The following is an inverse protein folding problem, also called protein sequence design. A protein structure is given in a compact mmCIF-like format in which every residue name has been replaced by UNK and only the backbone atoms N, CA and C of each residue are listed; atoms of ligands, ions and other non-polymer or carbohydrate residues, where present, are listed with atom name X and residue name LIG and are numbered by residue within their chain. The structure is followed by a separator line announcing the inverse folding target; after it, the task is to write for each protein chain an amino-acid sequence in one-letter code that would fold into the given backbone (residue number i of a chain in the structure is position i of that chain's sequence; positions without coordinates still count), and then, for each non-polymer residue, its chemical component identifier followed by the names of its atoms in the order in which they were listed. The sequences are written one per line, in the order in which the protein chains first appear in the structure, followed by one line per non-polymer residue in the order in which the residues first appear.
data_IF_513510569920
#
_entry.id   IF_513510569920
#
_cell.length_a   1.000
_cell.length_b   1.000
_cell.length_c   1.000
_cell.angle_alpha   90.00
_cell.angle_beta   90.00
_cell.angle_gamma   90.00
#
_symmetry.space_group_name_H-M   'P 1'
#
loop_
_entity.id
_entity.type
_entity.pdbx_description
1 polymer ?
#
# COMPACT_ATOMS: atom_id res chain seq x y z
N UNK A 1 19.96 -4.08 4.84
CA UNK A 1 17.91 -3.78 4.80
C UNK A 1 17.56 -2.85 3.67
N UNK A 2 16.70 -3.08 3.00
CA UNK A 2 15.89 -2.04 1.99
C UNK A 2 15.02 -1.40 2.50
N UNK A 3 15.03 0.02 2.91
CA UNK A 3 13.63 0.06 3.35
C UNK A 3 12.90 1.18 2.49
N UNK A 4 11.51 1.06 2.11
CA UNK A 4 11.09 2.25 1.18
C UNK A 4 11.39 3.59 1.71
N UNK A 5 11.21 4.30 1.00
CA UNK A 5 11.19 6.24 0.52
C UNK A 5 9.86 6.49 1.37
N UNK A 6 9.96 7.84 1.16
CA UNK A 6 8.61 8.62 1.19
C UNK A 6 8.80 8.56 -0.41
N UNK A 7 9.57 8.69 -1.06
CA UNK A 7 9.37 8.84 -3.15
C UNK A 7 8.63 7.71 -2.84
N UNK A 8 8.51 6.81 -3.06
CA UNK A 8 8.30 5.71 -3.37
C UNK A 8 6.88 5.13 -3.11
N UNK A 9 6.24 5.71 -1.97
CA UNK A 9 5.19 5.63 -1.33
C UNK A 9 4.22 6.78 -1.82
N UNK A 10 4.97 7.77 -2.28
CA UNK A 10 4.02 8.83 -3.03
C UNK A 10 3.91 9.03 -4.36
N UNK A 11 4.98 8.04 -4.76
CA UNK A 11 4.66 7.36 -6.10
C UNK A 11 3.74 6.36 -6.59
N UNK A 12 3.57 5.78 -5.53
CA UNK A 12 2.74 4.68 -5.11
C UNK A 12 1.28 5.02 -4.99
N UNK A 13 1.24 6.32 -4.29
CA UNK A 13 0.09 7.05 -4.28
C UNK A 13 -0.78 7.48 -5.40
N UNK A 14 0.00 8.21 -5.85
CA UNK A 14 -0.10 8.88 -7.55
C UNK A 14 -0.62 7.75 -8.64
N UNK A 15 0.10 6.34 -8.45
CA UNK A 15 -0.63 5.31 -9.62
C UNK A 15 -2.07 4.81 -9.05
N UNK A 16 -2.36 4.97 -7.84
CA UNK A 16 -3.55 4.65 -7.35
C UNK A 16 -4.57 5.36 -7.78
N UNK A 17 -4.16 6.70 -7.78
CA UNK A 17 -4.98 8.02 -8.04
C UNK A 17 -5.54 7.90 -9.42
N UNK A 18 -4.34 7.83 -9.98
CA UNK A 18 -4.23 7.36 -11.54
C UNK A 18 -5.04 6.12 -12.26
N UNK A 19 -5.15 5.67 -11.47
CA UNK A 19 -5.97 3.85 -11.71
C UNK A 19 -7.52 3.97 -11.05
N UNK A 20 -7.99 5.36 -11.00
CA UNK A 20 -8.78 5.86 -10.51
C UNK A 20 -9.78 5.27 -9.41
N UNK A 21 -8.78 4.51 -7.91
CA UNK A 21 -8.73 3.75 -6.83
C UNK A 21 -8.96 5.19 -6.19
N UNK A 22 -9.93 5.62 -5.14
CA UNK A 22 -9.81 6.36 -3.89
C UNK A 22 -9.55 5.81 -2.44
N UNK A 23 -7.94 5.53 -2.37
CA UNK A 23 -7.25 5.27 -1.53
C UNK A 23 -5.51 6.11 -1.44
N UNK A 24 -5.55 6.00 -0.11
CA UNK A 24 -4.33 6.36 0.50
C UNK A 24 -3.28 5.59 1.44
N UNK A 25 -1.85 5.42 0.63
CA UNK A 25 -1.14 4.50 1.88
C UNK A 25 0.21 5.80 2.59
N UNK A 26 -0.04 5.39 3.73
CA UNK A 26 0.51 5.84 4.92
C UNK A 26 1.55 4.88 5.36
N UNK A 27 3.11 5.80 5.11
CA UNK A 27 4.21 5.65 5.37
C UNK A 27 3.75 5.01 7.55
N UNK A 28 4.20 4.08 7.74
CA UNK A 28 4.25 4.36 9.38
C UNK A 28 5.64 3.92 9.77
N UNK A 29 6.60 4.16 10.89
CA UNK A 29 7.89 3.78 11.20
C UNK A 29 7.24 3.76 12.87
N UNK A 30 7.83 1.61 13.31
CA UNK A 30 7.21 1.04 14.13
C UNK A 30 8.48 0.15 14.64
N UNK A 31 9.20 0.78 15.87
CA UNK A 31 10.14 -0.23 16.01
C UNK A 31 11.03 -0.57 15.87
N UNK A 32 11.44 -0.08 14.22
CA UNK A 32 12.97 -0.84 13.80
C UNK A 32 11.81 -1.56 12.70
N UNK A 33 10.92 -1.68 12.33
CA UNK A 33 10.09 -2.16 10.84
C UNK A 33 9.49 -0.71 10.29
N UNK A 34 9.43 -0.71 9.24
CA UNK A 34 8.08 -0.22 8.46
C UNK A 34 6.94 -0.93 8.46
N UNK A 35 6.05 -0.27 8.40
CA UNK A 35 4.47 -0.17 8.03
C UNK A 35 3.92 0.81 7.09
N UNK A 36 3.15 0.14 6.59
CA UNK A 36 2.00 0.63 5.61
C UNK A 36 0.76 0.90 6.89
N UNK A 37 -0.45 1.58 5.58
CA UNK A 37 -1.69 1.81 6.42
C UNK A 37 -2.29 1.97 5.10
N UNK A 38 -3.68 1.64 4.97
CA UNK A 38 -3.93 1.40 3.69
C UNK A 38 -5.27 2.17 4.25
N UNK A 39 -5.73 3.50 3.39
CA UNK A 39 -6.68 4.70 3.69
C UNK A 39 -7.49 4.59 3.05
N UNK A 40 -9.12 4.16 3.22
CA UNK A 40 -10.11 4.05 1.89
C UNK A 40 -10.33 6.10 2.17
N UNK A 41 -10.09 6.10 1.08
CA UNK A 41 -10.95 7.92 0.70
C UNK A 41 -12.61 7.71 0.44
N UNK A 42 -12.94 6.67 0.28
CA UNK A 42 -14.44 6.94 -0.03
C UNK A 42 -15.11 5.85 0.58
N UNK A 43 -16.45 5.90 0.94
CA UNK A 43 -17.68 5.20 1.60
C UNK A 43 -17.85 3.74 0.32
N UNK A 44 -17.62 4.41 -0.45
CA UNK A 44 -18.16 3.49 -1.68
C UNK A 44 -17.32 2.21 -2.46
N UNK A 45 -15.92 2.25 -1.46
CA UNK A 45 -15.42 1.11 -1.87
C UNK A 45 -15.15 0.12 -1.09
N UNK A 46 -15.57 -1.13 -2.21
CA UNK A 46 -16.23 -2.59 -2.02
C UNK A 46 -15.07 -3.55 -2.21
N UNK A 47 -15.71 -4.58 -2.42
CA UNK A 47 -14.37 -6.04 -2.71
C UNK A 47 -13.62 -5.67 -3.75
N UNK A 48 -14.28 -5.00 -4.91
CA UNK A 48 -13.61 -5.23 -6.81
C UNK A 48 -12.70 -3.83 -6.23
N UNK A 49 -12.81 -2.73 -5.39
CA UNK A 49 -12.18 -2.13 -5.45
C UNK A 49 -10.49 -2.17 -4.61
N UNK A 50 -10.78 -2.83 -3.09
CA UNK A 50 -9.61 -3.49 -2.59
C UNK A 50 -9.03 -4.77 -3.21
N UNK A 51 -9.71 -5.47 -4.03
CA UNK A 51 -9.05 -6.26 -4.92
C UNK A 51 -7.88 -5.81 -5.94
N UNK A 52 -8.38 -4.51 -6.47
CA UNK A 52 -7.92 -3.96 -7.35
C UNK A 52 -6.47 -3.33 -6.51
N UNK A 53 -6.61 -2.43 -5.26
CA UNK A 53 -5.70 -2.29 -4.93
C UNK A 53 -4.44 -2.67 -4.45
N UNK A 54 -4.70 -4.28 -3.95
CA UNK A 54 -4.03 -5.55 -3.81
C UNK A 54 -3.09 -5.34 -4.41
N UNK A 55 -3.86 -5.71 -5.88
CA UNK A 55 -3.37 -6.52 -7.08
C UNK A 55 -2.03 -5.35 -7.45
N UNK A 56 -2.42 -3.62 -7.66
CA UNK A 56 -1.61 -2.85 -7.38
C UNK A 56 -0.32 -2.59 -6.88
N UNK A 57 -0.96 -3.12 -5.37
CA UNK A 57 0.39 -3.08 -3.74
C UNK A 57 1.47 -3.93 -4.22
N UNK A 58 0.85 -5.01 -4.46
CA UNK A 58 1.84 -6.38 -4.63
C UNK A 58 2.51 -6.17 -6.36
N UNK A 59 2.20 -5.72 -6.87
CA UNK A 59 2.33 -5.23 -8.50
C UNK A 59 3.81 -4.60 -8.39
N UNK A 60 3.34 -3.28 -7.63
CA UNK A 60 4.25 -2.08 -7.00
C UNK A 60 5.61 -2.32 -6.54
N UNK A 61 4.86 -2.94 -4.99
CA UNK A 61 6.12 -3.31 -4.34
C UNK A 61 7.30 -4.20 -4.94
N UNK A 62 6.59 -5.52 -5.40
CA UNK A 62 7.41 -6.09 -6.42
C UNK A 62 8.55 -6.15 -7.11
N UNK A 63 8.17 -5.10 -7.74
CA UNK A 63 9.29 -3.90 -8.73
C UNK A 63 10.23 -3.35 -7.65
N UNK A 64 9.97 -3.07 -6.73
CA UNK A 64 10.79 -2.74 -6.16
C UNK A 64 11.59 -3.76 -5.05
N UNK A 65 11.73 -5.29 -5.50
CA UNK A 65 11.89 -6.26 -4.87
C UNK A 65 11.64 -6.46 -3.15
N UNK A 66 10.13 -5.68 -2.98
CA UNK A 66 9.83 -6.34 -1.44
C UNK A 66 8.83 -7.36 -1.91
N UNK A 67 8.26 -8.22 -0.52
CA UNK A 67 7.15 -9.08 -0.42
C UNK A 67 6.52 -8.46 0.77
N UNK A 68 4.54 -7.97 0.38
CA UNK A 68 4.17 -7.55 1.24
C UNK A 68 2.97 -8.87 1.81
N UNK A 69 3.18 -8.18 3.61
CA UNK A 69 2.50 -8.89 4.53
C UNK A 69 2.07 -8.49 5.49
N UNK A 70 0.12 -8.77 5.05
CA UNK A 70 -0.71 -7.68 5.40
C UNK A 70 -1.39 -8.38 6.94
N UNK A 71 -1.68 -7.70 7.56
CA UNK A 71 -2.42 -8.06 8.93
C UNK A 71 -3.96 -9.03 8.28
N UNK A 72 -4.97 -9.35 9.41
CA UNK A 72 -5.95 -10.27 8.96
C UNK A 72 -6.86 -9.74 8.56
N UNK A 73 -7.07 -8.13 8.97
CA UNK A 73 -7.93 -7.09 8.09
C UNK A 73 -7.35 -6.49 6.92
N UNK A 74 -6.46 -6.62 6.16
CA UNK A 74 -5.33 -6.18 5.31
C UNK A 74 -5.80 -4.81 5.31
N UNK A 75 -5.79 -3.93 6.32
CA UNK A 75 -5.91 -2.56 6.74
C UNK A 75 -4.15 -2.04 6.67
N UNK A 76 -3.35 -3.04 7.40
CA UNK A 76 -1.94 -2.89 7.35
C UNK A 76 -1.14 -3.76 6.32
N UNK A 77 0.14 -3.19 6.51
CA UNK A 77 1.06 -4.50 5.58
C UNK A 77 2.82 -3.93 6.12
N UNK A 78 3.34 -4.63 5.91
CA UNK A 78 4.62 -5.02 5.91
C UNK A 78 5.42 -5.30 4.73
N UNK A 79 6.98 -4.63 5.13
CA UNK A 79 7.50 -5.09 3.57
C UNK A 79 8.42 -6.26 4.45
N UNK A 80 8.89 -7.09 3.40
CA UNK A 80 9.75 -8.12 4.01
C UNK A 80 10.51 -8.46 2.85
#
# INVERSE_FOLDING_TARGET
MKIVSFGEILECNQLLKDSGLEFKIHLRDACGKQSCFVESLSDSNGTKEYQALYEILEAYFKKLRFQLEYNEDKTNFWMI
#
